data_IF_776629960043
#
_entry.id   IF_776629960043
#
_cell.length_a   1.000
_cell.length_b   1.000
_cell.length_c   1.000
_cell.angle_alpha   90.00
_cell.angle_beta   90.00
_cell.angle_gamma   90.00
#
_symmetry.space_group_name_H-M   'P 1'
#
loop_
_entity.id
_entity.type
_entity.pdbx_description
1 polymer ?
#
# COMPACT_ATOMS: atom_id res chain seq x y z
N UNK A 1 4.31 -5.61 -3.33
CA UNK A 1 3.36 -4.39 -2.48
C UNK A 1 4.41 -3.43 -3.00
N UNK A 2 4.54 -2.34 -3.42
CA UNK A 2 5.18 -0.96 -3.60
C UNK A 2 5.05 -0.38 -2.71
N UNK A 3 6.57 0.51 -2.21
CA UNK A 3 6.61 1.47 -1.07
C UNK A 3 7.26 2.51 -1.46
N UNK A 4 7.06 4.22 -1.98
CA UNK A 4 8.16 5.05 -1.79
C UNK A 4 8.27 6.13 -1.07
N UNK A 5 8.88 6.42 -0.63
CA UNK A 5 8.91 7.53 -0.09
C UNK A 5 9.97 9.13 -1.00
N UNK A 6 8.92 9.87 -0.69
CA UNK A 6 9.33 11.13 -1.20
C UNK A 6 8.42 12.81 -0.39
N UNK A 7 8.95 13.65 -0.36
CA UNK A 7 8.69 14.62 -0.05
C UNK A 7 7.87 15.09 1.23
N UNK A 8 8.22 14.04 2.58
CA UNK A 8 7.36 14.00 3.89
C UNK A 8 6.14 12.85 3.21
N UNK A 9 6.35 12.14 2.31
CA UNK A 9 4.89 11.34 2.02
C UNK A 9 5.33 9.85 2.17
N UNK A 10 4.81 8.81 2.44
CA UNK A 10 5.14 7.39 1.51
C UNK A 10 3.54 7.06 1.46
N UNK A 11 4.26 6.60 0.62
CA UNK A 11 2.96 5.69 -0.41
C UNK A 11 3.02 4.29 -0.88
N UNK A 12 1.89 3.52 -0.68
CA UNK A 12 1.87 1.85 -0.69
C UNK A 12 1.08 1.87 -1.97
N UNK A 13 1.54 0.93 -2.98
CA UNK A 13 0.99 0.90 -4.14
C UNK A 13 0.40 -1.12 -3.68
N UNK A 14 -0.54 -1.40 -4.26
CA UNK A 14 -1.43 -2.77 -3.77
C UNK A 14 -1.44 -3.19 -5.35
N UNK A 15 -0.94 -4.08 -6.04
CA UNK A 15 -1.79 -4.80 -6.69
C UNK A 15 -2.89 -5.62 -6.47
N UNK A 16 -3.60 -6.67 -7.34
CA UNK A 16 -4.97 -6.93 -7.07
C UNK A 16 -4.66 -8.00 -5.94
N UNK A 17 -4.13 -9.24 -5.83
CA UNK A 17 -3.44 -10.36 -5.18
C UNK A 17 -3.47 -9.51 -3.63
N UNK A 18 -2.61 -8.31 -3.60
CA UNK A 18 -2.26 -7.42 -2.08
C UNK A 18 -3.69 -6.87 -1.81
N UNK A 19 -4.73 -6.41 -2.76
CA UNK A 19 -5.89 -5.87 -1.97
C UNK A 19 -6.42 -6.85 -1.75
N UNK A 20 -6.42 -7.56 -2.30
CA UNK A 20 -7.26 -8.95 -1.98
C UNK A 20 -7.13 -9.10 -1.12
N UNK A 21 -5.71 -10.17 -0.38
CA UNK A 21 -5.06 -10.20 0.91
C UNK A 21 -5.26 -9.63 2.40
N UNK A 22 -5.13 -7.76 1.91
CA UNK A 22 -5.39 -6.60 3.22
C UNK A 22 -6.87 -6.93 3.14
N UNK A 23 -8.11 -6.78 2.43
CA UNK A 23 -8.89 -7.03 3.38
C UNK A 23 -9.78 -8.51 3.70
N UNK A 24 -9.24 -9.30 2.77
CA UNK A 24 -9.62 -10.61 3.54
C UNK A 24 -9.03 -11.24 4.76
N UNK A 25 -7.54 -10.85 5.31
CA UNK A 25 -6.80 -10.88 5.85
C UNK A 25 -6.65 -9.82 6.80
N UNK A 26 -7.04 -8.43 6.45
CA UNK A 26 -6.50 -7.59 7.62
C UNK A 26 -5.50 -6.97 7.46
N UNK A 27 -4.32 -7.65 6.70
CA UNK A 27 -3.28 -7.47 6.75
C UNK A 27 -2.40 -7.60 5.40
N UNK A 28 -1.69 -6.65 4.81
CA UNK A 28 -0.84 -6.55 3.81
C UNK A 28 0.72 -6.65 4.06
N UNK A 29 1.85 -7.18 3.91
CA UNK A 29 2.88 -7.38 4.34
C UNK A 29 3.91 -7.97 2.67
N UNK A 30 4.71 -7.17 3.28
CA UNK A 30 6.06 -7.41 2.27
C UNK A 30 7.72 -7.08 2.36
N UNK A 31 8.69 -7.80 2.48
CA UNK A 31 10.36 -8.02 3.15
C UNK A 31 11.00 -8.20 2.24
N UNK A 32 12.27 -7.07 2.34
CA UNK A 32 12.98 -6.82 1.34
C UNK A 32 14.19 -7.60 2.17
N UNK A 33 15.03 -7.91 1.80
CA UNK A 33 16.54 -8.51 2.67
C UNK A 33 17.34 -7.19 2.21
N UNK A 34 18.00 -6.38 3.19
CA UNK A 34 19.02 -5.70 2.96
C UNK A 34 20.62 -5.33 3.57
N UNK A 35 21.26 -6.14 2.63
CA UNK A 35 22.85 -6.40 3.56
C UNK A 35 21.99 -7.88 4.15
N UNK A 36 22.57 -8.07 5.75
CA UNK A 36 21.84 -9.05 6.94
C UNK A 36 21.05 -8.59 7.41
N UNK A 37 19.91 -7.57 6.69
CA UNK A 37 19.17 -7.25 8.11
C UNK A 37 17.56 -7.26 6.65
N UNK A 38 16.78 -7.04 7.52
CA UNK A 38 14.86 -7.79 6.44
C UNK A 38 14.36 -6.29 7.13
N UNK A 39 14.46 -5.50 5.75
CA UNK A 39 13.02 -4.34 6.31
C UNK A 39 11.42 -5.18 5.86
N UNK A 40 10.68 -4.74 7.12
CA UNK A 40 9.29 -5.41 6.96
C UNK A 40 8.47 -4.25 6.53
N UNK A 41 7.58 -4.10 5.57
CA UNK A 41 6.53 -2.92 5.35
C UNK A 41 5.45 -3.58 5.21
N UNK A 42 4.45 -3.11 6.03
CA UNK A 42 2.93 -3.17 5.97
C UNK A 42 1.70 -2.72 6.32
N UNK A 43 1.26 -2.77 5.84
CA UNK A 43 -0.51 -2.02 5.83
C UNK A 43 -1.67 -3.13 6.75
N UNK A 44 -2.04 -2.63 7.69
CA UNK A 44 -2.83 -2.98 8.77
C UNK A 44 -4.06 -2.74 8.34
N UNK A 45 -5.26 -3.23 8.10
CA UNK A 45 -6.73 -2.76 8.42
C UNK A 45 -6.70 -2.33 10.49
N UNK A 46 -7.40 -1.21 10.53
CA UNK A 46 -7.42 -1.01 12.12
C UNK A 46 -8.73 -0.08 12.05
N UNK A 47 -9.19 -0.30 13.34
CA UNK A 47 -10.71 0.04 13.92
C UNK A 47 -10.63 2.04 14.09
N UNK A 48 -9.32 2.28 14.18
CA UNK A 48 -8.92 3.54 14.96
C UNK A 48 -8.84 4.33 13.67
N UNK A 49 -8.17 5.69 13.64
CA UNK A 49 -7.54 6.54 12.81
C UNK A 49 -6.19 6.22 11.92
N UNK A 50 -6.40 6.65 10.73
CA UNK A 50 -5.19 6.08 9.76
C UNK A 50 -3.35 6.89 10.52
N UNK A 51 -2.70 5.84 10.32
CA UNK A 51 -1.61 6.41 10.88
C UNK A 51 -0.31 5.48 10.25
N UNK A 52 1.09 6.18 10.56
CA UNK A 52 2.28 5.48 10.32
C UNK A 52 3.18 5.30 11.41
N UNK A 53 3.68 4.08 11.78
CA UNK A 53 4.60 3.86 12.61
C UNK A 53 5.98 3.22 12.40
N UNK A 54 7.04 2.76 13.05
CA UNK A 54 7.97 2.34 13.24
C UNK A 54 8.04 1.03 13.81
N UNK A 55 7.98 -0.07 13.86
CA UNK A 55 7.83 -0.81 15.15
C UNK A 55 8.83 -2.05 14.78
N UNK A 56 9.88 -2.11 15.60
CA UNK A 56 10.94 -3.06 15.20
C UNK A 56 11.78 -2.80 14.53
N UNK A 57 12.01 -3.64 12.83
CA UNK A 57 12.98 -3.27 11.71
C UNK A 57 11.57 -2.55 10.67
N UNK A 58 10.51 -2.64 11.28
CA UNK A 58 9.77 -2.58 10.00
C UNK A 58 8.68 -1.36 10.07
N UNK A 59 8.04 -0.87 8.93
CA UNK A 59 7.17 0.49 8.47
C UNK A 59 5.58 -0.04 8.87
N UNK A 60 4.73 -0.17 9.62
CA UNK A 60 3.15 -0.13 9.83
C UNK A 60 2.55 1.14 9.40
N UNK A 61 1.77 0.87 8.52
CA UNK A 61 0.67 2.21 8.40
C UNK A 61 -0.44 0.91 8.65
N UNK A 62 -1.62 2.32 9.20
CA UNK A 62 -2.85 1.42 9.36
C UNK A 62 -3.72 2.41 8.87
N UNK A 63 -4.78 1.84 7.96
CA UNK A 63 -5.96 2.40 7.47
C UNK A 63 -7.06 1.88 8.20
N UNK A 64 -8.46 2.70 8.41
CA UNK A 64 -9.70 2.29 8.53
C UNK A 64 -10.58 1.46 8.01
N UNK A 65 -11.32 0.25 8.66
CA UNK A 65 -11.31 -0.54 8.04
C UNK A 65 -12.79 -0.05 6.80
N UNK A 66 -13.19 0.38 7.20
CA UNK A 66 -14.22 0.76 6.16
C UNK A 66 -13.65 1.78 4.76
N UNK A 67 -12.56 2.32 5.12
CA UNK A 67 -11.98 2.99 4.06
C UNK A 67 -11.30 2.52 3.14
N UNK A 68 -10.72 1.23 3.20
CA UNK A 68 -10.38 0.68 2.67
C UNK A 68 -11.11 -0.59 2.00
N UNK A 69 -12.16 -0.82 2.52
CA UNK A 69 -13.19 -1.98 2.22
C UNK A 69 -13.93 -0.82 0.87
N UNK A 70 -14.09 -0.15 1.20
CA UNK A 70 -14.91 1.04 0.29
C UNK A 70 -13.82 1.41 -1.19
N UNK A 71 -12.84 1.57 -0.54
CA UNK A 71 -10.98 1.80 -1.65
C UNK A 71 -10.99 0.25 -2.69
N UNK A 72 -10.95 -0.50 -1.65
CA UNK A 72 -10.83 -1.95 -2.61
C UNK A 72 -11.74 -2.50 -3.79
N UNK A 73 -12.97 -2.00 -3.54
CA UNK A 73 -14.39 -2.44 -4.36
C UNK A 73 -14.83 -1.16 -5.17
N UNK A 74 -14.51 0.01 -5.05
CA UNK A 74 -14.66 1.10 -5.67
C UNK A 74 -14.33 1.77 -6.75
N UNK A 75 -14.40 2.61 -7.20
CA UNK A 75 -13.48 3.47 -8.17
C UNK A 75 -12.56 3.85 -7.79
N UNK A 76 -12.13 4.17 -7.14
CA UNK A 76 -11.21 5.14 -6.71
C UNK A 76 -9.87 4.50 -6.82
N UNK A 77 -8.89 5.42 -7.35
CA UNK A 77 -7.89 5.21 -7.22
C UNK A 77 -6.66 4.81 -6.18
N UNK A 78 -6.92 5.77 -4.97
CA UNK A 78 -6.58 5.45 -3.89
C UNK A 78 -7.06 6.35 -2.66
N UNK A 79 -6.37 6.03 -2.11
CA UNK A 79 -6.39 6.86 0.11
C UNK A 79 -5.65 8.02 0.43
N UNK A 80 -6.19 9.08 0.32
CA UNK A 80 -5.27 10.05 1.00
C UNK A 80 -5.57 10.41 2.04
N UNK A 81 -4.28 10.50 3.07
CA UNK A 81 -4.13 10.71 5.02
C UNK A 81 -3.56 11.65 4.92
N UNK A 82 -3.51 13.14 6.01
CA UNK A 82 -2.79 13.95 6.37
C UNK A 82 -2.06 13.32 8.27
N UNK A 83 -1.28 12.84 8.08
CA UNK A 83 -1.40 11.90 9.71
C UNK A 83 -0.57 13.25 10.51
N UNK A 84 -1.04 13.31 11.71
CA UNK A 84 -0.56 13.48 12.87
C UNK A 84 1.12 13.58 12.93
N UNK A 85 1.62 15.26 12.40
CA UNK A 85 3.08 15.13 12.64
C UNK A 85 3.36 15.52 10.77
N UNK A 86 2.27 15.76 10.41
CA UNK A 86 2.51 16.19 9.13
C UNK A 86 2.73 15.65 7.92
N UNK A 87 3.75 13.77 7.84
CA UNK A 87 3.29 13.20 7.15
C UNK A 87 2.01 12.65 6.79
N UNK A 88 2.21 12.59 5.25
CA UNK A 88 1.18 12.26 4.09
C UNK A 88 1.34 10.31 3.76
N UNK A 89 0.27 9.91 3.91
CA UNK A 89 -0.07 8.65 3.62
C UNK A 89 -0.76 8.23 2.46
N UNK A 90 -0.28 7.97 1.71
CA UNK A 90 -0.79 7.26 0.30
C UNK A 90 -1.13 5.73 0.28
N UNK A 91 -2.42 5.54 -0.29
CA UNK A 91 -2.52 3.99 -0.51
C UNK A 91 -3.17 4.14 -2.00
N UNK A 92 -2.52 3.16 -3.10
CA UNK A 92 -3.22 3.47 -4.14
C UNK A 92 -2.83 1.83 -5.10
N UNK A 93 -4.47 1.88 -6.10
CA UNK A 93 -4.15 0.67 -6.47
C UNK A 93 -2.74 0.59 -7.58
N UNK A 94 -1.91 0.07 -7.72
CA UNK A 94 -1.22 -0.53 -8.41
C UNK A 94 -2.09 -1.04 -9.95
N UNK A 95 -1.77 0.25 -11.18
CA UNK A 95 -2.09 0.19 -12.05
C UNK A 95 -1.17 -0.52 -13.38
N UNK A 96 -1.69 -1.05 -14.21
CA UNK A 96 -0.67 -1.79 -15.13
C UNK A 96 0.01 -0.63 -16.24
N UNK A 97 1.86 -0.74 -16.22
CA UNK A 97 2.46 -0.28 -16.58
C UNK A 97 2.07 -0.39 -18.24
N UNK A 98 2.51 1.01 -19.10
CA UNK A 98 2.46 1.06 -20.48
C UNK A 98 3.72 0.46 -21.34
N UNK A 99 4.80 0.33 -20.69
CA UNK A 99 6.05 -0.61 -20.72
C UNK A 99 6.30 -0.84 -19.72
N UNK A 100 6.00 -2.39 -19.63
CA UNK A 100 6.52 -3.07 -18.64
C UNK A 100 7.66 -3.61 -18.28
N UNK A 101 8.66 -2.65 -17.21
CA UNK A 101 9.84 -2.79 -17.28
C UNK A 101 10.20 -4.79 -17.10
N UNK A 102 11.74 -5.00 -17.91
CA UNK A 102 11.83 -6.56 -17.63
C UNK A 102 12.37 -6.93 -16.62
N UNK A 103 11.49 -7.84 -16.73
CA UNK A 103 11.01 -8.65 -14.55
C UNK A 103 10.17 -8.28 -14.11
N UNK A 104 9.56 -7.08 -14.37
CA UNK A 104 8.18 -7.01 -13.05
C UNK A 104 6.44 -7.12 -13.94
N UNK A 105 6.64 -8.62 -13.73
CA UNK A 105 5.01 -9.04 -13.78
C UNK A 105 4.26 -8.70 -13.93
N UNK A 106 3.40 -8.12 -15.05
CA UNK A 106 1.87 -7.22 -15.24
C UNK A 106 0.58 -8.06 -15.03
N UNK A 107 0.99 -8.90 -14.86
CA UNK A 107 -0.13 -10.69 -14.69
C UNK A 107 -1.34 -9.94 -13.31
N UNK A 108 -0.88 -9.09 -12.41
CA UNK A 108 -1.65 -8.92 -10.98
C UNK A 108 -1.74 -7.37 -11.10
N UNK A 109 -1.86 -6.33 -12.15
CA UNK A 109 -1.79 -5.30 -11.73
C UNK A 109 -3.46 -5.02 -11.79
N UNK A 110 -3.97 -3.66 -11.52
CA UNK A 110 -5.45 -3.05 -12.07
C UNK A 110 -5.22 -2.82 -13.40
N UNK A 111 -6.47 -3.49 -14.02
CA UNK A 111 -6.41 -2.89 -15.51
C UNK A 111 -6.87 -1.20 -15.80
N UNK A 112 -6.40 -0.33 -16.34
CA UNK A 112 -6.04 0.65 -16.15
C UNK A 112 -7.75 1.63 -16.37
N UNK A 113 -7.99 2.80 -15.51
CA UNK A 113 -9.39 3.34 -15.98
C UNK A 113 -9.29 4.32 -16.96
N UNK A 114 -10.50 3.92 -17.76
CA UNK A 114 -10.58 4.56 -19.04
C UNK A 114 -10.09 3.96 -20.41
N UNK A 115 -9.87 2.83 -20.33
CA UNK A 115 -9.75 2.03 -21.97
C UNK A 115 -11.14 1.64 -22.16
#
# INVERSE_FOLDING_TARGET
MKIRFQRGSVRFRLRQGEVRTLVGMGRAEESVAIGNEVLVHSLVLHAGPPGLAIEGAGLVARVPVEDARAWATGTEVGLRYELTGGTRLLVEKDWACLEPAAGDGDDDTFPRPGT
#
